data_IF_987649203676
#
_entry.id   IF_987649203676
#
_cell.length_a   1.000
_cell.length_b   1.000
_cell.length_c   1.000
_cell.angle_alpha   90.00
_cell.angle_beta   90.00
_cell.angle_gamma   90.00
#
_symmetry.space_group_name_H-M   'P 1'
#
loop_
_entity.id
_entity.type
_entity.pdbx_description
1 polymer ?
#
# COMPACT_ATOMS: atom_id res chain seq x y z
N UNK A 1 -18.30 -11.21 -21.35
CA UNK A 1 -17.58 -11.65 -20.22
C UNK A 1 -16.61 -10.72 -19.61
N UNK A 2 -17.75 -9.33 -19.40
CA UNK A 2 -16.89 -8.29 -18.52
C UNK A 2 -16.08 -8.70 -17.66
N UNK A 3 -14.25 -8.41 -17.97
CA UNK A 3 -13.44 -7.88 -17.03
C UNK A 3 -13.78 -6.80 -16.02
N UNK A 4 -14.05 -7.00 -15.23
CA UNK A 4 -14.71 -5.45 -13.94
C UNK A 4 -14.37 -6.17 -12.30
N UNK A 5 -13.59 -6.73 -12.11
CA UNK A 5 -12.83 -7.57 -11.19
C UNK A 5 -11.26 -7.71 -10.84
N UNK A 6 -10.59 -6.69 -11.53
CA UNK A 6 -9.30 -6.47 -11.09
C UNK A 6 -9.27 -5.43 -9.82
N UNK A 7 -9.32 -5.68 -8.63
CA UNK A 7 -9.35 -5.11 -7.36
C UNK A 7 -8.69 -3.79 -6.99
N UNK A 8 -8.89 -2.67 -6.51
CA UNK A 8 -7.62 -1.55 -6.38
C UNK A 8 -6.81 -1.85 -5.82
N UNK A 9 -6.52 -2.91 -4.63
CA UNK A 9 -6.18 -4.14 -3.84
C UNK A 9 -4.50 -4.46 -5.06
N UNK A 10 -4.91 -4.90 -5.81
CA UNK A 10 -4.57 -5.43 -7.07
C UNK A 10 -3.52 -4.74 -8.01
N UNK A 11 -3.58 -3.30 -7.83
CA UNK A 11 -3.56 -1.78 -8.82
C UNK A 11 -1.92 -1.63 -7.39
N UNK A 12 -2.25 -1.54 -5.85
CA UNK A 12 -1.58 -1.25 -5.08
C UNK A 12 -0.05 -2.36 -5.00
N UNK A 13 -0.84 -3.82 -5.36
CA UNK A 13 -0.02 -4.33 -5.80
C UNK A 13 1.06 -4.87 -7.15
N UNK A 14 1.04 -3.92 -8.08
CA UNK A 14 1.47 -3.52 -9.24
C UNK A 14 2.42 -2.03 -8.97
N UNK A 15 1.89 -1.25 -8.35
CA UNK A 15 2.83 -0.29 -7.59
C UNK A 15 4.06 -0.38 -7.36
N UNK A 16 4.17 -1.88 -6.90
CA UNK A 16 5.36 -2.07 -6.27
C UNK A 16 6.54 -3.18 -7.35
N UNK A 17 6.02 -2.48 -8.77
CA UNK A 17 6.61 -2.46 -9.58
C UNK A 17 7.30 -1.97 -10.75
N UNK A 18 6.96 -0.37 -9.90
CA UNK A 18 7.75 0.64 -10.53
C UNK A 18 8.33 1.49 -9.65
N UNK A 19 9.76 1.18 -9.24
CA UNK A 19 10.37 2.31 -8.16
C UNK A 19 11.22 3.58 -9.25
N UNK A 20 10.04 4.18 -9.43
CA UNK A 20 10.52 5.68 -9.63
C UNK A 20 10.30 6.04 -8.18
N UNK A 21 11.86 6.96 -7.91
CA UNK A 21 12.32 7.11 -6.75
C UNK A 21 11.51 8.58 -5.50
N UNK A 22 10.42 8.48 -6.17
CA UNK A 22 9.13 9.22 -5.73
C UNK A 22 7.94 8.83 -5.16
N UNK A 23 8.15 7.58 -5.02
CA UNK A 23 7.15 6.88 -4.10
C UNK A 23 6.90 6.82 -3.06
N UNK A 24 8.32 8.00 -2.20
CA UNK A 24 8.80 7.74 -0.78
C UNK A 24 7.62 8.19 -0.12
N UNK A 25 7.34 7.69 0.87
CA UNK A 25 6.99 7.81 2.43
C UNK A 25 5.26 8.65 2.05
N UNK A 26 5.13 9.32 1.42
CA UNK A 26 3.66 10.34 1.23
C UNK A 26 2.23 9.55 1.26
N UNK A 27 2.08 8.49 0.89
CA UNK A 27 0.84 7.73 0.09
C UNK A 27 0.36 7.20 1.76
N UNK A 28 0.57 6.29 2.03
CA UNK A 28 0.18 5.34 3.06
C UNK A 28 -0.79 6.21 4.31
N UNK A 29 0.22 6.96 5.20
CA UNK A 29 -0.37 7.80 5.91
C UNK A 29 -1.13 9.17 5.80
N UNK A 30 -1.39 9.52 4.33
CA UNK A 30 -1.93 11.12 4.07
C UNK A 30 -3.46 9.98 3.47
N UNK A 31 -3.40 8.83 2.93
CA UNK A 31 -4.63 8.15 2.85
C UNK A 31 -5.41 7.46 4.33
N UNK A 32 -4.76 7.07 5.32
CA UNK A 32 -5.03 6.68 6.50
C UNK A 32 -5.68 7.91 7.27
N UNK A 33 -4.51 9.12 6.85
CA UNK A 33 -5.51 10.11 7.84
C UNK A 33 -6.80 10.66 7.28
N UNK A 34 -6.70 10.54 5.94
CA UNK A 34 -8.03 11.14 4.77
C UNK A 34 -9.29 9.93 5.58
N UNK A 35 -9.02 8.90 5.57
CA UNK A 35 -9.81 7.82 6.09
C UNK A 35 -10.54 7.95 7.40
N UNK A 36 -9.56 8.61 8.60
CA UNK A 36 -9.64 8.88 10.24
C UNK A 36 -10.26 10.36 9.88
N UNK A 37 -10.02 10.90 8.90
CA UNK A 37 -11.07 12.22 9.27
C UNK A 37 -12.36 11.86 8.73
N UNK A 38 -12.59 11.32 7.55
CA UNK A 38 -13.99 10.63 7.17
C UNK A 38 -14.52 10.20 8.37
N UNK A 39 -13.97 9.04 8.73
CA UNK A 39 -15.02 8.43 10.10
C UNK A 39 -15.33 9.55 10.89
N UNK A 40 -14.85 10.09 11.76
CA UNK A 40 -14.59 10.93 12.24
C UNK A 40 -15.75 11.69 12.40
N UNK A 41 -15.46 12.16 11.07
CA UNK A 41 -17.06 13.23 10.77
C UNK A 41 -18.39 13.06 10.11
N UNK A 42 -18.34 11.20 9.88
CA UNK A 42 -19.60 10.82 9.13
C UNK A 42 -19.55 9.35 9.79
N UNK A 43 -19.53 8.75 11.02
CA UNK A 43 -19.72 7.62 11.59
C UNK A 43 -20.48 8.18 13.04
N UNK A 44 -21.47 8.02 13.00
CA UNK A 44 -22.55 8.81 14.23
C UNK A 44 -21.93 7.64 15.79
N UNK A 45 -21.97 6.32 15.42
CA UNK A 45 -22.18 5.57 16.19
C UNK A 45 -20.74 5.80 16.97
N UNK A 46 -19.93 6.44 17.87
CA UNK A 46 -18.72 6.53 18.53
C UNK A 46 -17.94 5.06 18.87
N UNK A 47 -18.62 3.41 18.99
CA UNK A 47 -17.73 2.85 19.50
C UNK A 47 -17.51 1.99 17.77
N UNK A 48 -18.00 2.39 16.98
CA UNK A 48 -18.24 1.94 15.62
C UNK A 48 -16.57 2.52 14.85
N UNK A 49 -16.86 3.98 15.24
CA UNK A 49 -15.91 5.04 14.63
C UNK A 49 -14.38 4.32 14.89
N UNK A 50 -14.42 4.22 16.68
CA UNK A 50 -13.23 3.79 16.73
C UNK A 50 -12.36 2.74 16.88
N UNK A 51 -13.78 1.66 16.01
CA UNK A 51 -13.28 0.18 15.74
C UNK A 51 -12.55 0.19 14.26
N UNK A 52 -13.67 1.31 12.99
CA UNK A 52 -13.10 1.54 12.00
C UNK A 52 -11.48 2.14 12.05
N UNK A 53 -11.04 3.51 13.04
CA UNK A 53 -9.99 3.77 12.97
C UNK A 53 -8.99 3.01 13.16
N UNK A 54 -8.87 2.29 14.51
CA UNK A 54 -7.88 0.90 14.52
C UNK A 54 -7.98 0.17 13.66
N UNK A 55 -8.59 -0.01 12.69
CA UNK A 55 -8.58 -0.83 11.62
C UNK A 55 -7.70 -0.54 10.41
N UNK A 56 -8.06 1.09 10.23
CA UNK A 56 -7.07 2.01 9.13
C UNK A 56 -5.70 2.07 9.80
N UNK A 57 -6.05 2.30 11.07
CA UNK A 57 -4.40 2.41 11.60
C UNK A 57 -3.85 0.89 11.96
N UNK A 58 -4.34 -0.15 11.73
CA UNK A 58 -3.87 -1.61 11.39
C UNK A 58 -3.38 -1.57 9.61
N UNK A 59 -4.68 -0.99 8.89
CA UNK A 59 -4.16 -1.28 7.51
C UNK A 59 -2.56 -0.81 7.34
N UNK A 60 -2.37 0.61 7.63
CA UNK A 60 -1.03 1.63 7.87
C UNK A 60 -0.50 1.21 7.99
N UNK A 61 -0.39 0.32 9.26
CA UNK A 61 0.79 -0.25 9.89
C UNK A 61 1.41 -1.67 9.02
N UNK A 62 0.34 -2.15 8.59
CA UNK A 62 0.92 -3.11 7.53
C UNK A 62 1.54 -2.86 6.11
N UNK A 63 1.05 -1.92 5.98
CA UNK A 63 0.95 -1.43 4.86
C UNK A 63 2.94 -0.79 4.69
N UNK A 64 3.03 -0.31 5.34
CA UNK A 64 4.61 0.19 6.07
C UNK A 64 5.58 -0.77 6.91
N UNK A 65 5.23 -2.05 6.84
CA UNK A 65 5.71 -3.37 7.38
C UNK A 65 6.26 -4.12 5.85
N UNK A 66 4.96 -3.73 5.12
CA UNK A 66 5.33 -4.23 3.45
C UNK A 66 6.41 -3.50 2.92
N UNK A 67 6.61 -2.41 3.23
CA UNK A 67 7.25 -1.57 2.44
C UNK A 67 8.37 -1.85 3.35
N UNK A 68 8.68 -1.83 4.74
CA UNK A 68 10.12 -1.76 5.03
C UNK A 68 10.47 -3.18 4.77
N UNK A 69 9.84 -4.49 4.57
CA UNK A 69 9.98 -5.28 3.88
C UNK A 69 10.65 -5.48 3.10
N UNK A 70 10.32 -4.79 1.85
CA UNK A 70 10.68 -5.01 0.38
C UNK A 70 11.85 -4.20 0.26
N UNK A 71 12.23 -2.76 1.23
CA UNK A 71 13.25 -1.91 1.42
C UNK A 71 14.62 -3.34 1.94
N UNK A 72 14.45 -3.67 2.95
CA UNK A 72 15.07 -5.01 3.67
C UNK A 72 15.48 -6.06 2.68
N UNK A 73 14.75 -6.37 2.15
CA UNK A 73 14.35 -7.75 0.92
C UNK A 73 16.25 -6.61 -0.49
N UNK A 74 15.79 -5.66 -0.72
CA UNK A 74 16.60 -4.79 -1.70
C UNK A 74 18.12 -4.85 -1.14
N UNK A 75 18.28 -4.45 0.30
CA UNK A 75 19.72 -3.94 0.30
C UNK A 75 20.01 -5.22 0.99
N UNK A 76 18.89 -6.81 1.48
CA UNK A 76 19.93 -8.05 1.54
C UNK A 76 20.52 -8.54 -0.02
N UNK A 77 19.74 -8.55 -0.92
CA UNK A 77 19.72 -9.26 -2.31
C UNK A 77 21.62 -7.95 -2.64
N UNK A 78 21.31 -6.78 -2.52
CA UNK A 78 22.74 -6.52 -2.63
C UNK A 78 23.76 -6.71 -1.79
N UNK A 79 23.63 -6.71 -0.83
CA UNK A 79 24.77 -7.10 0.00
C UNK A 79 25.50 -8.44 -0.74
N UNK A 80 24.19 -9.53 -0.71
CA UNK A 80 24.95 -10.76 -0.74
C UNK A 80 25.73 -11.07 -2.56
N UNK A 81 24.74 -10.17 -3.50
CA UNK A 81 25.39 -10.06 -4.64
C UNK A 81 27.06 -8.84 -4.53
N UNK A 82 27.18 -8.46 -3.55
CA UNK A 82 28.41 -7.66 -3.68
C UNK A 82 29.16 -8.86 -3.23
N UNK A 83 29.25 -9.75 -2.58
CA UNK A 83 30.29 -10.84 -2.30
C UNK A 83 30.41 -12.05 -3.79
N UNK A 84 31.63 -11.98 -3.55
CA UNK A 84 32.19 -12.88 -5.29
C UNK A 84 32.05 -13.75 -4.68
N UNK A 85 32.00 -14.54 -3.56
CA UNK A 85 31.59 -15.69 -2.84
C UNK A 85 30.18 -16.41 -3.10
N UNK A 86 29.41 -15.29 -3.23
CA UNK A 86 27.69 -15.90 -2.97
C UNK A 86 27.49 -16.90 -3.81
N UNK A 87 26.58 -17.82 -3.05
CA UNK A 87 25.95 -19.01 -3.70
C UNK A 87 24.14 -18.50 -3.72
N UNK A 88 24.37 -19.51 -4.58
CA UNK A 88 22.72 -19.60 -5.50
C UNK A 88 21.67 -20.12 -4.37
N UNK A 89 22.17 -21.03 -3.31
CA UNK A 89 21.32 -21.25 -1.86
C UNK A 89 21.60 -20.01 -1.15
N UNK A 90 22.18 -18.79 -0.68
CA UNK A 90 22.12 -17.91 0.02
C UNK A 90 21.04 -16.76 -0.71
N UNK A 91 21.31 -16.67 -1.71
CA UNK A 91 20.32 -16.42 -2.61
C UNK A 91 19.07 -16.56 -2.38
N UNK A 92 18.76 -17.56 -3.07
CA UNK A 92 17.26 -18.39 -2.22
C UNK A 92 16.74 -18.24 -0.87
N UNK A 93 17.29 -18.43 -0.32
CA UNK A 93 17.58 -18.32 1.54
C UNK A 93 17.12 -16.70 1.36
N UNK A 94 17.75 -15.73 1.10
CA UNK A 94 16.92 -14.55 1.10
C UNK A 94 15.68 -14.37 0.83
N UNK A 95 15.62 -15.13 -0.76
CA UNK A 95 14.53 -15.10 -1.16
C UNK A 95 13.03 -15.55 -0.70
N UNK A 96 13.01 -16.76 0.03
CA UNK A 96 12.06 -17.38 0.62
C UNK A 96 11.99 -16.58 1.71
N UNK A 97 13.06 -15.74 2.82
CA UNK A 97 12.84 -15.45 3.98
C UNK A 97 11.74 -13.59 3.38
N UNK A 98 11.62 -13.61 2.39
CA UNK A 98 11.09 -12.00 1.90
C UNK A 98 9.97 -12.60 1.25
N UNK A 99 9.47 -13.94 0.70
CA UNK A 99 8.27 -14.43 0.63
C UNK A 99 7.20 -14.18 1.24
N UNK A 100 7.86 -15.12 2.31
CA UNK A 100 7.13 -15.70 3.86
C UNK A 100 6.96 -14.22 4.62
N UNK A 101 7.60 -13.35 4.72
CA UNK A 101 7.09 -12.23 5.05
C UNK A 101 6.22 -11.55 4.56
N UNK A 102 6.46 -11.28 3.35
CA UNK A 102 5.43 -10.79 2.14
C UNK A 102 4.31 -11.62 2.06
N UNK A 103 4.29 -12.33 2.20
CA UNK A 103 2.84 -13.17 2.56
C UNK A 103 2.44 -13.03 3.50
N UNK A 104 3.05 -13.74 4.62
CA UNK A 104 2.19 -13.17 5.96
C UNK A 104 1.66 -11.54 6.04
N UNK A 105 2.34 -10.53 6.03
CA UNK A 105 1.63 -9.31 6.00
C UNK A 105 1.16 -8.97 4.83
N UNK A 106 0.53 -9.64 4.30
CA UNK A 106 -0.20 -9.73 3.21
C UNK A 106 -1.74 -10.10 3.26
N UNK A 107 -1.84 -11.47 4.37
CA UNK A 107 -2.86 -11.88 4.40
C UNK A 107 -3.22 -10.89 5.81
N UNK A 108 -2.65 -11.03 6.71
CA UNK A 108 -2.91 -9.54 8.01
C UNK A 108 -3.83 -8.48 7.35
N UNK A 109 -3.00 -7.87 6.29
CA UNK A 109 -3.58 -6.91 5.93
C UNK A 109 -5.50 -6.74 5.40
N UNK A 110 -5.45 -7.85 4.41
CA UNK A 110 -6.62 -8.41 3.73
C UNK A 110 -7.49 -8.94 4.72
N UNK A 111 -7.12 -9.28 5.82
CA UNK A 111 -8.01 -9.69 7.25
C UNK A 111 -8.62 -8.21 7.35
N UNK A 112 -7.74 -7.15 7.55
CA UNK A 112 -7.64 -6.04 8.19
C UNK A 112 -8.31 -5.12 7.41
N UNK A 113 -8.84 -5.41 6.09
CA UNK A 113 -9.47 -4.61 5.22
C UNK A 113 -10.67 -5.36 5.22
N UNK A 114 -10.91 -6.69 5.38
CA UNK A 114 -12.27 -7.79 5.51
C UNK A 114 -13.36 -7.15 6.74
N UNK A 115 -11.92 -7.17 7.98
CA UNK A 115 -12.67 -6.42 8.83
C UNK A 115 -12.97 -4.93 9.17
N UNK A 116 -12.69 -4.16 8.17
CA UNK A 116 -12.80 -2.91 8.60
C UNK A 116 -14.58 -3.06 7.12
N UNK A 117 -14.13 -3.32 6.18
CA UNK A 117 -15.51 -4.11 5.15
C UNK A 117 -16.70 -3.77 6.09
N UNK A 118 -16.69 -5.28 6.86
CA UNK A 118 -17.62 -5.90 7.61
C UNK A 118 -18.12 -4.88 8.65
N UNK A 119 -17.24 -3.62 9.11
CA UNK A 119 -17.59 -2.74 10.40
C UNK A 119 -18.40 -1.51 9.51
N UNK A 120 -17.90 -1.50 8.05
CA UNK A 120 -18.44 -0.12 7.53
C UNK A 120 -19.61 -0.23 6.71
N UNK A 121 -20.62 0.64 6.92
CA UNK A 121 -22.18 0.59 6.15
C UNK A 121 -21.27 0.45 4.61
N UNK A 122 -22.30 0.04 3.90
CA UNK A 122 -22.17 0.23 2.01
C UNK A 122 -22.27 1.21 1.67
N UNK A 123 -22.36 2.50 1.97
CA UNK A 123 -22.08 4.26 1.78
C UNK A 123 -20.92 4.54 2.26
N UNK A 124 -20.46 4.07 3.63
CA UNK A 124 -19.52 4.64 4.01
C UNK A 124 -18.19 4.05 3.58
N UNK A 125 -18.50 2.61 3.18
CA UNK A 125 -17.61 1.79 2.64
C UNK A 125 -17.23 2.24 0.82
N UNK A 126 -18.07 2.78 0.20
CA UNK A 126 -18.03 3.52 -0.74
C UNK A 126 -17.54 4.39 -0.79
N UNK A 127 -17.31 5.49 0.07
CA UNK A 127 -16.42 6.65 0.24
C UNK A 127 -15.60 6.46 0.60
N UNK A 128 -15.04 5.63 1.34
CA UNK A 128 -13.51 5.04 1.60
C UNK A 128 -13.02 4.60 0.34
N UNK A 129 -13.53 3.48 -0.52
CA UNK A 129 -13.20 3.62 -1.60
C UNK A 129 -13.21 4.30 -3.04
N UNK A 130 -13.68 5.18 -2.69
CA UNK A 130 -13.99 6.53 -3.95
C UNK A 130 -12.19 7.41 -3.25
N UNK A 131 -12.42 7.43 -2.31
CA UNK A 131 -11.65 8.59 -1.53
C UNK A 131 -10.11 7.99 -2.20
N UNK A 132 -9.54 6.48 -2.23
CA UNK A 132 -8.59 6.02 -2.48
C UNK A 132 -8.59 6.27 -4.27
N UNK A 133 -9.45 5.88 -4.68
CA UNK A 133 -9.20 5.98 -6.30
C UNK A 133 -9.22 7.58 -6.48
N UNK A 134 -9.59 8.56 -5.61
CA UNK A 134 -9.55 10.04 -6.23
C UNK A 134 -7.49 10.66 -6.01
N UNK A 135 -7.65 9.68 -4.82
CA UNK A 135 -6.33 10.03 -4.33
C UNK A 135 -5.09 9.48 -5.01
N UNK A 136 -5.04 8.09 -5.61
CA UNK A 136 -4.44 7.98 -7.00
C UNK A 136 -4.66 8.74 -8.26
N UNK A 137 -5.53 9.19 -8.66
CA UNK A 137 -5.78 9.46 -9.50
C UNK A 137 -5.10 11.13 -9.43
N UNK A 138 -5.11 11.41 -8.33
CA UNK A 138 -4.66 13.02 -7.79
C UNK A 138 -3.32 13.18 -7.80
N UNK A 139 -2.81 11.75 -7.28
CA UNK A 139 -0.76 11.79 -7.86
C UNK A 139 -0.53 11.45 -9.41
N UNK A 140 -1.12 10.54 -10.37
CA UNK A 140 -1.17 10.25 -11.21
C UNK A 140 -0.55 11.74 -11.76
N UNK A 141 -1.69 12.63 -11.96
CA UNK A 141 -2.02 14.05 -12.20
C UNK A 141 -0.96 14.78 -11.86
N UNK A 142 -0.45 14.68 -10.69
CA UNK A 142 0.93 15.42 -10.26
C UNK A 142 2.27 14.64 -10.76
N UNK A 143 2.11 13.72 -11.37
CA UNK A 143 3.31 12.97 -11.51
C UNK A 143 3.31 13.23 -13.21
N UNK A 144 2.69 13.53 -13.68
CA UNK A 144 2.47 13.81 -15.20
C UNK A 144 2.79 15.44 -15.43
N UNK A 145 2.52 16.10 -14.45
CA UNK A 145 3.05 17.39 -14.41
C UNK A 145 4.20 17.77 -14.30
N UNK A 146 5.01 17.09 -13.54
CA UNK A 146 6.20 16.87 -12.59
C UNK A 146 7.07 16.54 -14.33
N UNK A 147 7.02 15.55 -14.64
CA UNK A 147 7.68 14.97 -16.21
C UNK A 147 7.49 15.85 -16.98
N UNK A 148 5.97 16.67 -17.56
CA UNK A 148 6.28 17.25 -18.69
C UNK A 148 7.12 18.55 -18.27
N UNK A 149 6.76 19.08 -17.06
CA UNK A 149 7.83 20.10 -16.55
C UNK A 149 9.50 20.23 -16.63
N UNK A 150 10.24 18.70 -16.62
CA UNK A 150 11.26 18.59 -16.54
C UNK A 150 11.31 18.26 -18.05
N UNK A 151 10.75 17.73 -19.27
CA UNK A 151 10.99 17.26 -20.90
C UNK A 151 10.82 18.50 -21.71
N UNK A 152 10.15 19.79 -21.17
CA UNK A 152 10.29 20.84 -22.08
C UNK A 152 11.14 21.77 -22.42
N UNK A 153 12.18 21.36 -22.17
CA UNK A 153 13.27 22.52 -21.81
C UNK A 153 14.72 21.45 -22.66
N UNK A 154 14.91 21.62 -23.74
CA UNK A 154 15.28 21.23 -25.11
C UNK A 154 15.33 21.93 -26.02
#
# INVERSE_FOLDING_TARGET
>A
MRLAFLSPLFLIALASCTSDERYDEVVPQVVAQNHREYIRANVSEPERASAMIALVDRCEALTLELDRAQQAFLAEVERVNARPDATEAELRAVLDRALLARSKTSDQLFDALLELRATARPEEWGRIVQMEGDGLAANVRRERRAAFAKGGGS
#
